data_IF_218741792114
#
_entry.id   IF_218741792114
#
_cell.length_a   1.000
_cell.length_b   1.000
_cell.length_c   1.000
_cell.angle_alpha   90.00
_cell.angle_beta   90.00
_cell.angle_gamma   90.00
#
_symmetry.space_group_name_H-M   'P 1'
#
loop_
_entity.id
_entity.type
_entity.pdbx_description
1 polymer ?
#
# COMPACT_ATOMS: atom_id res chain seq x y z
N UNK A 1 -19.42 -8.49 -32.27
CA UNK A 1 -18.44 -9.81 -31.15
C UNK A 1 -17.39 -9.36 -31.22
N UNK A 2 -16.87 -8.39 -30.80
CA UNK A 2 -14.80 -8.51 -30.71
C UNK A 2 -14.73 -9.22 -29.33
N UNK A 3 -13.64 -9.78 -29.88
CA UNK A 3 -12.63 -10.93 -29.15
C UNK A 3 -12.05 -10.30 -27.71
N UNK A 4 -12.28 -10.01 -26.65
CA UNK A 4 -11.35 -9.45 -25.54
C UNK A 4 -10.57 -11.08 -25.50
N UNK A 5 -9.56 -10.66 -26.07
CA UNK A 5 -8.26 -11.20 -25.56
C UNK A 5 -8.49 -11.82 -24.40
N UNK A 6 -8.37 -12.70 -23.92
CA UNK A 6 -7.84 -13.22 -22.63
C UNK A 6 -6.58 -12.86 -22.35
N UNK A 7 -6.38 -12.09 -21.56
CA UNK A 7 -4.79 -11.43 -21.09
C UNK A 7 -3.79 -13.04 -20.65
N UNK A 8 -2.63 -12.83 -21.15
CA UNK A 8 -1.52 -14.01 -20.53
C UNK A 8 -1.65 -14.82 -19.31
N UNK A 9 -2.10 -15.89 -19.40
CA UNK A 9 -2.95 -17.28 -18.23
C UNK A 9 -1.78 -17.16 -17.38
N UNK A 10 -1.43 -16.49 -16.17
CA UNK A 10 -0.34 -16.69 -14.89
C UNK A 10 -0.67 -17.91 -14.51
N UNK A 11 -1.36 -18.79 -15.13
CA UNK A 11 -1.41 -20.13 -14.65
C UNK A 11 0.05 -21.45 -14.83
N UNK A 12 1.28 -20.51 -15.73
CA UNK A 12 2.74 -21.46 -15.59
C UNK A 12 3.52 -19.93 -15.50
N UNK A 13 3.45 -18.82 -14.89
CA UNK A 13 4.58 -18.63 -14.52
C UNK A 13 4.75 -18.44 -13.04
N UNK A 14 6.39 -18.12 -12.77
CA UNK A 14 7.18 -18.39 -11.86
C UNK A 14 7.69 -17.26 -11.41
N UNK A 15 7.97 -16.84 -10.03
CA UNK A 15 8.56 -15.92 -9.29
C UNK A 15 10.05 -15.31 -10.75
N UNK A 16 10.60 -16.48 -10.98
CA UNK A 16 11.61 -16.04 -11.68
C UNK A 16 11.56 -14.93 -12.79
N UNK A 17 10.78 -14.67 -13.35
CA UNK A 17 10.27 -14.22 -14.64
C UNK A 17 9.49 -13.20 -14.55
N UNK A 18 9.41 -12.50 -13.11
CA UNK A 18 8.74 -11.66 -12.68
C UNK A 18 9.77 -10.28 -12.70
N UNK A 19 9.47 -9.43 -13.01
CA UNK A 19 10.54 -7.99 -12.89
C UNK A 19 10.28 -7.27 -11.82
N UNK A 20 11.83 -6.96 -10.84
CA UNK A 20 11.30 -5.86 -10.13
C UNK A 20 10.58 -4.59 -10.76
N UNK A 21 10.10 -4.18 -9.88
CA UNK A 21 9.60 -2.56 -10.01
C UNK A 21 10.30 -1.62 -9.27
N UNK A 22 11.10 -0.83 -9.71
CA UNK A 22 12.33 0.25 -9.04
C UNK A 22 11.49 0.91 -8.02
N UNK A 23 10.26 1.79 -8.59
CA UNK A 23 9.86 3.01 -8.20
C UNK A 23 8.89 2.56 -7.11
N UNK A 24 8.53 1.70 -6.40
CA UNK A 24 7.61 1.22 -5.38
C UNK A 24 7.59 1.51 -4.01
N UNK A 25 8.94 2.36 -3.92
CA UNK A 25 9.05 2.05 -2.09
C UNK A 25 9.05 3.43 -1.65
N UNK A 26 7.99 3.44 -0.29
CA UNK A 26 7.72 5.13 -0.30
C UNK A 26 6.97 5.72 -1.15
N UNK A 27 6.13 5.50 -1.94
CA UNK A 27 5.34 6.21 -2.85
C UNK A 27 4.06 6.06 -1.93
N UNK A 28 3.79 6.98 -1.99
CA UNK A 28 1.92 7.20 -1.46
C UNK A 28 1.26 6.77 -2.50
N UNK A 29 0.62 5.62 -2.59
CA UNK A 29 -0.55 5.25 -3.17
C UNK A 29 -2.12 6.73 -2.63
N UNK A 30 -2.31 7.17 -3.99
CA UNK A 30 -3.36 8.04 -3.86
C UNK A 30 -4.73 7.54 -4.17
N UNK A 31 -4.37 6.75 -5.46
CA UNK A 31 -5.67 6.06 -5.98
C UNK A 31 -5.61 4.32 -6.03
N UNK A 32 -6.35 3.16 -5.61
CA UNK A 32 -6.36 2.38 -5.81
C UNK A 32 -5.57 1.91 -7.34
N UNK A 33 -6.25 2.03 -8.17
CA UNK A 33 -6.03 1.89 -9.78
C UNK A 33 -4.04 2.24 -9.53
N UNK A 34 -3.51 2.68 -9.26
CA UNK A 34 -2.62 2.95 -9.19
C UNK A 34 -1.17 1.45 -8.93
N UNK A 35 -1.89 0.83 -7.88
CA UNK A 35 -1.12 -0.02 -7.31
C UNK A 35 -0.65 -1.47 -8.48
N UNK A 36 -1.49 -1.41 -9.20
CA UNK A 36 -0.87 -2.66 -10.40
C UNK A 36 0.39 -1.80 -10.80
N UNK A 37 0.54 -1.06 -11.14
CA UNK A 37 1.86 -0.32 -11.54
C UNK A 37 3.26 0.01 -10.48
N UNK A 38 2.92 -0.07 -9.29
CA UNK A 38 3.56 0.22 -8.17
C UNK A 38 3.89 -1.22 -7.52
N UNK A 39 3.14 -2.10 -7.85
CA UNK A 39 3.18 -3.65 -7.15
C UNK A 39 3.53 -4.65 -8.08
N UNK A 40 4.82 -5.34 -7.78
CA UNK A 40 4.82 -6.77 -8.49
C UNK A 40 3.30 -7.62 -8.38
N UNK A 41 3.28 -7.91 -9.95
CA UNK A 41 2.02 -9.02 -9.99
C UNK A 41 1.49 -10.35 -9.22
N UNK A 42 2.71 -10.87 -8.09
CA UNK A 42 2.03 -11.63 -6.87
C UNK A 42 1.81 -10.89 -5.92
N UNK A 43 2.07 -10.16 -5.80
CA UNK A 43 1.24 -9.03 -4.67
C UNK A 43 0.23 -8.36 -4.58
N UNK A 44 0.14 -7.60 -5.79
CA UNK A 44 -1.03 -6.86 -6.26
C UNK A 44 -2.77 -6.34 -5.83
N UNK A 45 -3.25 -7.89 -5.71
CA UNK A 45 -4.77 -8.31 -5.02
C UNK A 45 -4.18 -7.84 -3.43
N UNK A 46 -3.06 -8.14 -2.99
CA UNK A 46 -2.72 -8.46 -1.54
C UNK A 46 -2.69 -6.97 -1.37
N UNK A 47 -1.98 -5.95 -1.95
CA UNK A 47 -1.82 -4.46 -1.44
C UNK A 47 -3.16 -3.78 -1.86
N UNK A 48 -4.11 -4.11 -2.93
CA UNK A 48 -5.52 -3.91 -2.94
C UNK A 48 -6.24 -4.21 -1.79
N UNK A 49 -5.97 -5.30 -1.32
CA UNK A 49 -7.28 -5.82 -0.52
C UNK A 49 -6.62 -5.04 1.34
N UNK A 50 -5.21 -4.52 1.49
CA UNK A 50 -5.00 -3.50 2.20
C UNK A 50 -5.37 -2.18 2.40
N UNK A 51 -4.85 -1.44 0.91
CA UNK A 51 -5.42 -0.25 0.76
C UNK A 51 -6.95 -0.13 0.40
N UNK A 52 -7.35 -1.08 0.63
CA UNK A 52 -9.16 -1.18 0.71
C UNK A 52 -9.44 -1.17 2.11
N UNK A 53 -8.48 -2.21 2.98
CA UNK A 53 -8.85 -1.86 4.65
C UNK A 53 -8.37 -0.43 5.51
N UNK A 54 -7.50 0.42 4.27
CA UNK A 54 -7.20 1.64 4.90
C UNK A 54 -5.86 1.54 5.66
N UNK A 55 -4.93 0.06 5.05
CA UNK A 55 -3.89 -0.23 5.79
C UNK A 55 -2.62 0.48 4.83
N UNK A 56 -2.30 1.30 5.15
CA UNK A 56 -0.67 1.54 4.87
C UNK A 56 0.51 0.85 4.51
N UNK A 57 0.47 0.48 3.25
CA UNK A 57 1.66 -0.09 2.44
C UNK A 57 2.86 0.72 2.76
N UNK A 58 4.03 0.23 2.75
CA UNK A 58 5.60 1.24 2.48
C UNK A 58 5.79 0.86 1.54
N UNK A 59 6.17 -0.44 1.07
CA UNK A 59 7.09 -1.02 -0.12
C UNK A 59 5.81 -2.44 0.42
N UNK A 60 6.50 -2.88 -0.85
CA UNK A 60 6.13 -4.39 -1.61
C UNK A 60 7.59 -5.12 -2.25
N UNK A 61 7.87 -6.27 -2.47
CA UNK A 61 8.37 -7.30 -3.24
C UNK A 61 8.39 -8.54 -3.45
N UNK A 62 8.38 -8.67 -5.19
CA UNK A 62 7.87 -10.09 -5.09
C UNK A 62 8.65 -10.41 -6.37
N UNK A 63 9.86 -10.53 -6.59
CA UNK A 63 10.33 -11.21 -7.84
C UNK A 63 11.39 -11.48 -7.92
N UNK A 64 12.69 -11.57 -8.90
CA UNK A 64 13.44 -12.67 -9.28
C UNK A 64 14.61 -12.74 -7.96
N UNK A 65 14.91 -11.04 -7.63
CA UNK A 65 15.75 -10.86 -7.11
C UNK A 65 15.37 -11.15 -4.79
N UNK A 66 14.48 -11.59 -5.21
CA UNK A 66 14.08 -12.00 -3.91
C UNK A 66 14.35 -13.31 -3.74
N UNK A 67 14.78 -14.34 -4.46
CA UNK A 67 15.70 -15.49 -4.41
C UNK A 67 17.10 -15.56 -4.32
N UNK A 68 17.02 -15.85 -2.90
CA UNK A 68 18.43 -16.18 -2.69
C UNK A 68 19.10 -17.58 -2.53
N UNK A 69 19.82 -17.99 -3.73
CA UNK A 69 19.91 -19.33 -3.62
C UNK A 69 21.34 -19.74 -2.65
N UNK A 70 22.23 -18.64 -2.64
CA UNK A 70 23.06 -19.23 -0.98
C UNK A 70 22.57 -19.29 0.51
N UNK A 71 21.24 -18.42 0.46
CA UNK A 71 20.44 -18.54 1.93
C UNK A 71 18.97 -18.72 1.51
N UNK A 72 18.45 -19.92 1.39
CA UNK A 72 17.46 -20.54 1.29
C UNK A 72 16.27 -20.21 2.32
N UNK A 73 16.98 -20.22 2.88
CA UNK A 73 15.87 -19.35 4.80
C UNK A 73 15.69 -17.76 4.56
N UNK A 74 16.41 -16.95 3.10
CA UNK A 74 16.29 -15.54 3.09
C UNK A 74 15.12 -15.54 2.21
N UNK A 75 14.86 -16.23 1.66
CA UNK A 75 13.86 -15.98 0.28
C UNK A 75 12.46 -15.75 0.59
N UNK A 76 11.78 -14.99 0.63
CA UNK A 76 10.63 -14.24 0.28
C UNK A 76 10.46 -12.85 0.02
N UNK A 77 8.91 -12.79 -0.78
CA UNK A 77 8.38 -12.09 -0.66
C UNK A 77 7.98 -10.87 0.36
N UNK A 78 7.60 -10.20 0.02
CA UNK A 78 7.43 -8.84 1.47
C UNK A 78 6.57 -7.69 1.25
N UNK A 79 5.62 -7.89 2.13
CA UNK A 79 4.94 -5.87 2.12
C UNK A 79 5.16 -5.72 3.79
N UNK A 80 5.54 -4.71 3.76
CA UNK A 80 5.90 -3.56 4.77
C UNK A 80 4.57 -2.71 4.58
N UNK A 81 4.14 -2.58 6.01
CA UNK A 81 3.16 -2.12 6.98
C UNK A 81 3.66 -1.00 7.29
N UNK A 82 3.13 0.26 7.51
CA UNK A 82 3.34 1.07 8.90
C UNK A 82 2.86 0.72 10.05
N UNK A 83 3.41 0.21 11.11
CA UNK A 83 2.91 -0.37 12.75
C UNK A 83 2.26 0.77 13.14
N UNK A 84 2.46 1.51 12.81
CA UNK A 84 1.92 3.42 13.78
C UNK A 84 0.92 3.82 13.12
N UNK A 85 0.47 3.47 12.01
CA UNK A 85 -0.94 3.05 11.04
C UNK A 85 -1.83 2.12 11.81
N UNK A 86 -1.58 1.19 12.09
CA UNK A 86 -2.53 0.23 12.49
C UNK A 86 -3.52 0.31 13.68
N UNK A 87 -4.74 0.13 13.68
CA UNK A 87 -5.91 0.23 14.81
C UNK A 87 -5.30 -0.61 15.71
N UNK A 88 -5.54 -1.18 16.64
CA UNK A 88 -5.44 -1.93 17.80
C UNK A 88 -5.92 -3.03 17.73
N UNK A 89 -6.95 -3.41 16.61
CA UNK A 89 -8.07 -4.75 16.53
C UNK A 89 -6.12 -5.16 15.57
N UNK A 90 -6.06 -4.15 14.18
CA UNK A 90 -4.78 -4.89 13.16
C UNK A 90 -3.50 -5.20 13.61
N UNK A 91 -2.84 -4.90 14.84
CA UNK A 91 -1.98 -4.77 15.79
C UNK A 91 -1.99 -5.86 16.51
N UNK A 92 -3.22 -6.83 16.73
CA UNK A 92 -3.41 -7.90 17.43
C UNK A 92 -3.08 -8.97 16.31
N UNK A 93 -3.82 -8.65 15.37
CA UNK A 93 -3.51 -9.82 13.65
C UNK A 93 -2.08 -9.67 13.27
N UNK A 94 -1.48 -8.82 13.56
CA UNK A 94 -0.03 -8.60 13.35
C UNK A 94 0.79 -9.33 14.25
N UNK A 95 0.26 -9.54 15.85
CA UNK A 95 1.04 -10.08 16.76
C UNK A 95 0.84 -11.95 16.56
N UNK A 96 -0.98 -12.34 16.38
CA UNK A 96 -0.85 -13.24 15.89
C UNK A 96 0.08 -13.95 14.19
N UNK A 97 0.10 -13.33 13.18
CA UNK A 97 0.95 -13.62 12.27
C UNK A 97 2.70 -13.79 12.86
N UNK A 98 2.73 -12.78 13.74
CA UNK A 98 3.75 -12.83 13.86
C UNK A 98 4.73 -14.29 14.95
N UNK A 99 3.45 -15.01 15.69
CA UNK A 99 3.90 -16.27 16.49
C UNK A 99 3.52 -17.31 15.08
N UNK A 100 2.80 -17.06 14.22
CA UNK A 100 2.59 -18.04 13.13
C UNK A 100 4.25 -18.10 12.56
N UNK A 101 4.95 -17.14 12.15
CA UNK A 101 6.23 -17.05 11.47
C UNK A 101 5.66 -16.24 9.85
N UNK A 102 4.82 -16.11 9.93
CA UNK A 102 4.18 -15.04 8.25
C UNK A 102 4.26 -13.64 8.82
N UNK A 103 5.03 -12.63 9.81
CA UNK A 103 5.64 -11.41 9.54
C UNK A 103 6.28 -11.32 11.10
N UNK A 104 7.16 -10.02 10.74
CA UNK A 104 8.36 -10.01 11.77
C UNK A 104 8.20 -8.11 11.93
N UNK A 105 8.51 -7.60 13.66
CA UNK A 105 8.81 -6.01 13.54
C UNK A 105 10.23 -5.51 12.77
N UNK A 106 10.03 -4.65 12.05
CA UNK A 106 11.46 -4.17 11.93
C UNK A 106 11.23 -2.61 12.51
N UNK A 107 12.04 -2.52 13.85
CA UNK A 107 11.72 -1.25 14.67
C UNK A 107 12.44 -0.09 14.35
N UNK A 108 13.40 -0.47 13.24
CA UNK A 108 13.95 1.42 12.53
C UNK A 108 13.90 0.63 10.96
N UNK A 109 12.47 1.14 10.26
CA UNK A 109 12.53 1.46 9.08
C UNK A 109 12.69 2.67 8.70
N UNK A 110 13.26 3.20 7.86
CA UNK A 110 13.88 4.96 7.67
C UNK A 110 12.80 5.80 9.02
N UNK A 111 13.27 4.79 10.26
CA UNK A 111 12.77 6.24 11.62
C UNK A 111 11.55 5.54 11.43
N UNK A 112 10.96 4.62 11.45
CA UNK A 112 9.33 4.15 11.95
C UNK A 112 9.46 2.21 12.04
N UNK A 113 8.70 2.37 13.12
CA UNK A 113 8.49 0.60 13.55
C UNK A 113 7.31 0.25 12.18
N UNK A 114 8.14 -0.79 11.70
CA UNK A 114 6.98 -1.36 10.43
C UNK A 114 6.47 -3.01 11.01
N UNK A 115 5.74 -3.28 10.22
CA UNK A 115 5.63 -5.23 10.12
C UNK A 115 6.10 -5.77 8.72
N UNK A 116 7.05 -6.73 8.39
CA UNK A 116 7.14 -7.33 7.31
C UNK A 116 5.88 -8.16 7.18
N UNK A 117 5.25 -8.10 6.48
CA UNK A 117 4.90 -9.52 5.81
C UNK A 117 5.45 -10.64 5.13
N UNK A 118 5.59 -11.83 5.56
CA UNK A 118 6.91 -12.58 4.72
C UNK A 118 6.27 -13.66 4.29
N UNK A 119 6.54 -14.09 2.86
CA UNK A 119 5.67 -14.73 2.15
C UNK A 119 7.19 -15.73 1.44
N UNK A 120 7.18 -16.63 1.71
CA UNK A 120 8.27 -17.69 1.04
C UNK A 120 8.43 -17.93 0.08
N UNK A 121 9.71 -17.71 -0.67
CA UNK A 121 10.28 -17.69 -2.07
C UNK A 121 10.69 -19.25 -2.32
N UNK A 122 10.49 -19.77 -3.01
CA UNK A 122 11.73 -21.28 -3.57
C UNK A 122 11.63 -21.16 -5.56
N UNK A 123 12.85 -21.20 -5.71
CA UNK A 123 12.78 -21.66 -6.92
C UNK A 123 11.65 -22.53 -7.99
N UNK A 124 11.12 -21.64 -9.06
CA UNK A 124 9.86 -22.77 -9.45
C UNK A 124 8.30 -22.26 -8.59
N UNK A 125 8.28 -21.71 -7.50
CA UNK A 125 7.20 -20.88 -6.83
C UNK A 125 6.31 -20.27 -7.86
N UNK A 126 5.07 -20.54 -8.04
CA UNK A 126 3.91 -20.41 -9.05
C UNK A 126 3.71 -19.06 -8.56
N UNK A 127 3.28 -17.47 -9.46
CA UNK A 127 2.82 -16.65 -9.50
C UNK A 127 1.42 -16.75 -8.33
N UNK A 128 0.66 -17.43 -8.94
CA UNK A 128 -0.58 -17.83 -8.67
C UNK A 128 -0.60 -18.84 -6.84
N UNK A 129 0.44 -19.32 -6.55
CA UNK A 129 0.69 -20.00 -5.35
C UNK A 129 0.96 -18.72 -4.31
N UNK A 130 1.76 -17.80 -4.70
CA UNK A 130 2.01 -16.68 -3.67
C UNK A 130 1.19 -15.45 -3.81
N UNK A 131 0.31 -15.35 -5.44
CA UNK A 131 -0.87 -14.83 -4.83
C UNK A 131 -1.71 -15.30 -3.91
N UNK A 132 -2.34 -16.42 -4.01
CA UNK A 132 -3.16 -17.06 -2.96
C UNK A 132 -3.17 -16.78 -1.46
N UNK A 133 -1.62 -17.11 -1.10
CA UNK A 133 -1.16 -16.40 -0.04
C UNK A 133 -1.24 -15.54 0.63
N UNK A 134 -0.81 -14.66 -0.17
CA UNK A 134 -0.54 -13.28 -0.23
C UNK A 134 -1.92 -12.57 0.03
N UNK A 135 -3.19 -13.07 -0.74
CA UNK A 135 -4.28 -12.78 -0.60
C UNK A 135 -5.20 -12.82 0.94
N UNK A 136 -5.02 -13.97 0.92
CA UNK A 136 -5.54 -15.37 2.55
C UNK A 136 -5.01 -13.82 3.65
N UNK A 137 -3.33 -13.63 3.56
CA UNK A 137 -2.41 -13.03 4.88
C UNK A 137 -3.50 -11.20 4.92
N UNK A 138 -3.52 -10.68 3.25
CA UNK A 138 -4.06 -9.81 3.70
C UNK A 138 -6.09 -9.50 4.00
N UNK A 139 -6.40 -10.51 3.99
CA UNK A 139 -7.94 -10.67 3.95
C UNK A 139 -7.91 -10.60 5.94
N UNK A 140 -7.05 -11.11 6.20
CA UNK A 140 -7.30 -11.30 7.61
C UNK A 140 -7.43 -10.33 8.54
N UNK A 141 -6.95 -8.72 7.80
CA UNK A 141 -7.02 -7.64 8.40
C UNK A 141 -8.34 -7.17 8.03
N UNK A 142 -8.85 -5.90 9.10
CA UNK A 142 -10.29 -5.67 9.53
C UNK A 142 -9.81 -4.03 8.90
N UNK A 143 -11.16 -3.76 8.20
CA UNK A 143 -11.26 -2.31 7.67
C UNK A 143 -10.93 -1.17 9.18
N UNK A 144 -10.27 -0.15 8.70
CA UNK A 144 -9.70 0.61 10.25
C UNK A 144 -10.65 2.55 9.02
N UNK A 145 -10.60 3.06 10.24
CA UNK A 145 -10.07 4.58 9.72
C UNK A 145 -9.22 4.75 9.17
N UNK A 146 -8.88 5.96 7.81
CA UNK A 146 -7.87 6.22 7.51
C UNK A 146 -6.80 6.97 8.22
N UNK A 147 -6.14 6.72 9.12
CA UNK A 147 -5.46 7.55 9.97
C UNK A 147 -4.05 8.37 9.52
N UNK A 148 -3.52 7.73 8.28
CA UNK A 148 -2.68 7.85 7.73
C UNK A 148 -2.33 8.48 6.36
N UNK A 149 -3.14 8.91 6.17
CA UNK A 149 -4.20 10.14 4.80
C UNK A 149 -3.67 11.52 5.31
N UNK A 150 -2.62 12.19 5.03
CA UNK A 150 -2.78 13.59 5.90
C UNK A 150 -3.95 14.59 5.30
N UNK A 151 -4.54 15.27 6.37
CA UNK A 151 -5.73 16.54 6.01
C UNK A 151 -4.86 17.61 6.20
N UNK A 152 -4.94 18.71 5.33
CA UNK A 152 -4.49 19.72 4.83
C UNK A 152 -5.05 20.99 5.46
N UNK A 153 -4.92 22.26 5.67
CA UNK A 153 -5.99 23.53 5.44
C UNK A 153 -4.36 24.09 4.67
N UNK A 154 -4.78 25.11 4.22
CA UNK A 154 -4.22 26.32 3.31
C UNK A 154 -2.98 26.69 4.04
N UNK A 155 -3.08 26.50 5.55
CA UNK A 155 -1.72 26.84 6.00
C UNK A 155 -0.41 25.69 5.85
N UNK A 156 -0.92 24.42 5.89
CA UNK A 156 -0.28 23.60 5.98
C UNK A 156 0.12 23.45 4.41
N UNK A 157 -0.86 23.51 3.49
CA UNK A 157 -0.09 23.53 1.90
C UNK A 157 0.60 24.69 1.90
N UNK A 158 0.86 25.76 2.56
CA UNK A 158 1.72 26.98 2.09
C UNK A 158 3.07 26.79 2.73
N UNK A 159 3.45 25.87 4.25
CA UNK A 159 4.11 25.64 4.86
C UNK A 159 4.96 24.60 3.97
N UNK A 160 4.11 23.59 3.18
CA UNK A 160 5.00 22.67 2.35
C UNK A 160 5.18 22.70 0.93
N UNK A 161 5.07 23.92 0.30
CA UNK A 161 5.51 24.72 -0.73
C UNK A 161 6.35 25.61 -0.05
N UNK A 162 6.81 26.32 0.74
CA UNK A 162 7.62 27.42 1.59
C UNK A 162 7.08 28.79 0.71
N UNK A 163 5.66 28.85 0.58
CA UNK A 163 5.11 29.75 -0.10
C UNK A 163 3.65 30.51 0.65
N UNK A 164 4.28 31.43 1.13
CA UNK A 164 2.68 32.52 1.47
C UNK A 164 1.66 33.24 -0.01
N UNK A 165 2.05 32.88 -0.28
CA UNK A 165 1.69 33.71 -1.86
C UNK A 165 0.64 32.46 -1.94
N UNK A 166 0.18 30.96 -1.70
CA UNK A 166 -0.38 30.13 -1.87
C UNK A 166 -1.91 30.25 -1.15
N UNK A 167 -1.61 31.20 0.02
CA UNK A 167 -2.79 32.08 0.91
C UNK A 167 -3.44 32.44 0.43
N UNK A 168 -3.17 32.87 -1.29
CA UNK A 168 -4.06 34.18 -1.82
C UNK A 168 -4.68 33.39 -3.25
N UNK A 169 -4.30 32.20 -3.35
CA UNK A 169 -4.57 31.57 -4.60
C UNK A 169 -6.08 31.13 -3.88
N UNK A 170 -7.18 30.86 -5.12
CA UNK A 170 -8.27 30.22 -4.90
C UNK A 170 -8.22 28.72 -4.56
N UNK A 171 -8.39 28.02 -3.12
CA UNK A 171 -8.27 26.74 -2.95
C UNK A 171 -8.35 25.62 -3.55
N UNK A 172 -9.28 25.46 -4.58
CA UNK A 172 -9.75 24.87 -5.48
C UNK A 172 -9.19 24.60 -6.48
N UNK A 173 -8.62 25.73 -7.60
CA UNK A 173 -7.47 25.97 -8.35
C UNK A 173 -6.30 25.63 -8.04
N UNK A 174 -5.97 26.16 -6.26
CA UNK A 174 -4.79 25.41 -6.38
C UNK A 174 -4.53 23.83 -5.79
N UNK A 175 -5.48 23.29 -5.81
CA UNK A 175 -5.90 21.37 -5.65
C UNK A 175 -5.61 20.85 -6.46
N UNK A 176 -6.13 21.72 -7.82
CA UNK A 176 -6.09 20.91 -9.14
C UNK A 176 -4.69 21.74 -9.80
N UNK A 177 -4.05 22.57 -9.63
CA UNK A 177 -2.31 22.91 -9.80
C UNK A 177 -1.46 21.53 -9.13
N UNK A 178 -1.85 21.43 -7.62
CA UNK A 178 -1.06 20.20 -7.26
C UNK A 178 -1.52 19.00 -7.21
N UNK A 179 -2.43 18.66 -7.60
CA UNK A 179 -2.86 17.47 -8.03
C UNK A 179 -3.59 16.70 -6.85
N UNK A 180 -4.35 17.74 -5.64
CA UNK A 180 -5.27 17.38 -4.50
C UNK A 180 -6.24 17.54 -5.28
N UNK A 181 -7.29 17.12 -3.93
CA UNK A 181 -8.86 17.36 -4.05
C UNK A 181 -8.44 18.07 -2.82
N UNK A 182 -9.52 19.49 -3.10
CA UNK A 182 -10.16 20.80 -1.84
C UNK A 182 -11.42 20.16 -1.40
N UNK A 183 -12.20 20.15 -0.48
CA UNK A 183 -13.19 20.08 0.01
C UNK A 183 -14.02 21.51 0.55
N UNK A 184 -14.46 21.85 -0.14
CA UNK A 184 -14.98 23.23 0.07
C UNK A 184 -15.88 23.73 1.53
N UNK A 185 -16.75 22.42 1.88
CA UNK A 185 -17.55 22.42 2.88
C UNK A 185 -16.40 21.90 4.45
N UNK A 186 -14.86 21.88 4.39
CA UNK A 186 -14.31 21.31 5.50
C UNK A 186 -13.21 22.54 5.42
N UNK A 187 -12.96 22.98 4.06
CA UNK A 187 -11.86 23.80 3.56
C UNK A 187 -10.31 23.19 4.12
N UNK A 188 -10.44 21.70 3.90
CA UNK A 188 -9.39 20.70 3.42
C UNK A 188 -8.87 20.35 2.38
N UNK A 189 -7.73 20.12 2.30
CA UNK A 189 -6.74 19.12 1.20
C UNK A 189 -6.95 18.33 1.16
N UNK A 190 -6.81 17.32 0.75
CA UNK A 190 -6.68 15.13 0.44
C UNK A 190 -5.68 15.10 -0.49
N UNK A 191 -4.97 14.18 -0.09
CA UNK A 191 -4.06 14.03 -1.87
C UNK A 191 -5.07 13.26 -2.52
N UNK A 192 -6.00 12.98 -2.51
CA UNK A 192 -7.32 12.87 -4.12
C UNK A 192 -8.27 12.70 -3.56
N UNK A 193 -9.13 12.37 -4.09
CA UNK A 193 -10.93 12.24 -3.84
C UNK A 193 -11.09 11.09 -3.52
N UNK A 194 -10.19 10.30 -3.51
CA UNK A 194 -10.35 8.61 -2.97
C UNK A 194 -10.32 8.92 -1.42
N UNK A 195 -9.23 9.58 -1.17
CA UNK A 195 -8.53 9.87 -0.21
C UNK A 195 -9.97 10.86 1.17
N UNK A 196 -10.07 11.45 0.79
CA UNK A 196 -11.41 12.37 1.08
C UNK A 196 -12.58 11.38 1.53
N UNK A 197 -12.73 10.12 0.56
CA UNK A 197 -13.84 9.78 0.48
C UNK A 197 -13.75 8.67 1.77
N UNK A 198 -12.68 7.70 1.32
CA UNK A 198 -11.89 6.95 2.90
C UNK A 198 -11.55 7.38 4.35
N UNK A 199 -11.28 8.72 4.15
CA UNK A 199 -11.01 9.57 5.97
C UNK A 199 -12.87 9.91 6.22
N UNK A 200 -13.64 10.16 5.31
CA UNK A 200 -15.17 10.41 5.71
C UNK A 200 -15.73 9.06 5.79
N UNK A 201 -15.67 7.64 5.25
CA UNK A 201 -16.43 6.75 5.64
C UNK A 201 -15.82 5.77 6.90
N UNK A 202 -14.29 6.43 7.34
CA UNK A 202 -14.02 6.19 8.51
C UNK A 202 -14.37 6.70 9.77
N UNK A 203 -15.17 7.86 9.78
CA UNK A 203 -15.95 8.72 10.39
C UNK A 203 -17.69 8.09 11.09
N UNK A 204 -18.14 7.50 10.25
CA UNK A 204 -18.96 7.01 10.49
C UNK A 204 -19.74 6.21 10.60
N UNK A 205 -19.03 4.87 10.98
CA UNK A 205 -18.53 3.57 12.14
C UNK A 205 -17.98 4.11 13.62
N UNK A 206 -17.73 5.61 13.97
CA UNK A 206 -17.41 5.75 15.19
C UNK A 206 -18.70 6.13 16.82
#
# INVERSE_FOLDING_TARGET
>A
MSELGEGPSTNNTTIETVRAIPESRNQIITKREEIPTLVELPLVEACENLYDRNIQTLSSSANSNDINPENPDNSFANIIIDYNSLSGENKKIVEILIKDGKADMIGNYDNRAVVRLRFPLARGTQVKELQEVSVWISEQFRKQPMTWAPTMNVDDVAKMYMSEEVKDVDPQKLAEEIGYYYSPEEKLFYLSEEHYKKVKDGLVTG
#
